data_IF_649066817160
#
_entry.id   IF_649066817160
#
_cell.length_a   1.000
_cell.length_b   1.000
_cell.length_c   1.000
_cell.angle_alpha   90.00
_cell.angle_beta   90.00
_cell.angle_gamma   90.00
#
_symmetry.space_group_name_H-M   'P 1'
#
loop_
_entity.id
_entity.type
_entity.pdbx_description
1 polymer ?
#
# COMPACT_ATOMS: atom_id res chain seq x y z
N UNK A 1 -52.07 29.73 -16.21
CA UNK A 1 -50.95 28.86 -16.31
C UNK A 1 -51.59 28.40 -14.73
N UNK A 2 -51.73 29.05 -13.66
CA UNK A 2 -51.42 28.57 -12.21
C UNK A 2 -52.86 27.40 -12.49
N UNK A 3 -54.05 27.35 -12.89
CA UNK A 3 -55.31 26.47 -13.11
C UNK A 3 -54.86 24.89 -14.00
N UNK A 4 -54.13 25.45 -15.03
CA UNK A 4 -53.60 24.20 -15.65
C UNK A 4 -52.34 23.52 -15.02
N UNK A 5 -51.88 23.68 -14.06
CA UNK A 5 -50.66 23.26 -13.38
C UNK A 5 -51.21 22.71 -11.74
N UNK A 6 -52.64 23.87 -11.26
CA UNK A 6 -53.28 22.54 -10.74
C UNK A 6 -53.91 21.83 -10.76
N UNK A 7 -54.83 21.49 -12.13
CA UNK A 7 -55.55 20.24 -12.71
C UNK A 7 -54.22 19.12 -13.05
N UNK A 8 -52.86 19.77 -13.67
CA UNK A 8 -51.96 18.58 -13.53
C UNK A 8 -51.50 17.94 -12.47
N UNK A 9 -51.81 18.62 -10.99
CA UNK A 9 -51.09 18.10 -9.91
C UNK A 9 -52.03 17.15 -9.52
N UNK A 10 -53.35 17.64 -9.66
CA UNK A 10 -54.48 16.81 -9.11
C UNK A 10 -54.44 15.33 -9.69
N UNK A 11 -54.14 15.28 -11.21
CA UNK A 11 -54.31 14.59 -11.68
C UNK A 11 -53.03 13.72 -11.73
N UNK A 12 -52.01 13.73 -11.24
CA UNK A 12 -50.94 13.33 -10.69
C UNK A 12 -51.53 12.63 -9.54
N UNK A 13 -51.73 13.29 -8.54
CA UNK A 13 -52.62 12.70 -7.19
C UNK A 13 -53.48 11.72 -7.47
N UNK A 14 -54.47 11.72 -8.09
CA UNK A 14 -55.18 10.92 -8.78
C UNK A 14 -54.72 9.66 -9.19
N UNK A 15 -53.88 9.94 -10.33
CA UNK A 15 -53.33 8.28 -10.64
C UNK A 15 -52.65 7.82 -9.39
N UNK A 16 -51.69 8.62 -8.71
CA UNK A 16 -50.75 8.03 -7.49
C UNK A 16 -52.04 7.18 -6.45
N UNK A 17 -53.15 7.74 -6.10
CA UNK A 17 -54.03 7.01 -5.88
C UNK A 17 -54.68 5.67 -6.33
N UNK A 18 -54.83 5.91 -7.61
CA UNK A 18 -55.37 4.74 -8.46
C UNK A 18 -54.61 3.32 -8.29
N UNK A 19 -52.90 3.72 -8.60
CA UNK A 19 -52.33 3.21 -9.10
C UNK A 19 -51.60 2.18 -7.74
N UNK A 20 -52.53 2.97 -6.71
CA UNK A 20 -51.26 2.76 -4.94
C UNK A 20 -49.89 2.80 -4.99
N UNK A 21 -49.37 3.45 -5.84
CA UNK A 21 -48.05 4.12 -5.90
C UNK A 21 -47.60 5.01 -4.96
N UNK A 22 -47.11 4.30 -4.06
CA UNK A 22 -46.60 4.91 -2.98
C UNK A 22 -45.32 5.81 -3.27
N UNK A 23 -45.13 6.84 -2.08
CA UNK A 23 -43.79 7.21 -2.55
C UNK A 23 -42.29 6.71 -2.68
N UNK A 24 -42.39 5.87 -2.01
CA UNK A 24 -41.38 4.94 -2.15
C UNK A 24 -40.80 3.72 -3.33
N UNK A 25 -42.39 3.42 -4.08
CA UNK A 25 -42.31 3.68 -5.28
C UNK A 25 -41.56 4.83 -6.88
N UNK A 26 -42.24 5.68 -6.10
CA UNK A 26 -41.36 6.83 -7.53
C UNK A 26 -39.89 7.16 -6.61
N UNK A 27 -39.54 6.96 -5.96
CA UNK A 27 -38.06 6.93 -5.28
C UNK A 27 -37.37 5.91 -6.03
N UNK A 28 -37.90 4.81 -6.11
CA UNK A 28 -37.67 3.47 -6.79
C UNK A 28 -37.73 3.83 -8.56
N UNK A 29 -38.46 4.15 -8.56
CA UNK A 29 -38.31 4.41 -10.35
C UNK A 29 -37.41 5.65 -10.63
N UNK A 30 -37.29 6.61 -9.72
CA UNK A 30 -36.45 7.99 -10.10
C UNK A 30 -35.29 7.06 -10.08
N UNK A 31 -34.62 6.96 -8.92
CA UNK A 31 -33.40 5.80 -8.27
C UNK A 31 -32.83 4.47 -9.67
N UNK A 32 -34.32 3.88 -10.14
CA UNK A 32 -33.60 3.11 -11.41
C UNK A 32 -33.70 4.00 -12.56
N UNK A 33 -34.17 5.08 -13.09
CA UNK A 33 -33.85 5.63 -13.93
C UNK A 33 -32.70 6.85 -14.29
N UNK A 34 -31.94 7.09 -13.19
CA UNK A 34 -30.90 7.66 -12.54
C UNK A 34 -29.76 6.66 -12.90
N UNK A 35 -29.97 5.26 -12.49
CA UNK A 35 -29.38 3.84 -12.91
C UNK A 35 -29.13 3.81 -14.33
N UNK A 36 -30.15 3.87 -15.03
CA UNK A 36 -29.88 3.81 -16.28
C UNK A 36 -29.51 5.07 -17.08
N UNK A 37 -29.56 6.27 -16.93
CA UNK A 37 -28.96 7.44 -17.02
C UNK A 37 -27.25 7.01 -17.06
N UNK A 38 -26.87 6.57 -16.08
CA UNK A 38 -25.54 6.18 -15.75
C UNK A 38 -25.04 5.39 -16.32
N UNK A 39 -25.65 4.22 -16.40
CA UNK A 39 -25.54 3.04 -17.43
C UNK A 39 -25.52 3.46 -19.08
N UNK A 40 -25.90 4.18 -19.45
CA UNK A 40 -25.26 4.57 -20.58
C UNK A 40 -24.37 5.31 -20.73
N UNK A 41 -24.02 6.30 -19.92
CA UNK A 41 -22.19 6.65 -20.05
C UNK A 41 -21.23 6.23 -19.84
N UNK A 42 -21.13 4.51 -20.61
CA UNK A 42 -19.82 3.83 -20.99
C UNK A 42 -18.44 4.50 -21.17
N UNK A 43 -17.92 4.98 -20.21
CA UNK A 43 -16.43 5.79 -20.37
C UNK A 43 -15.65 4.51 -20.40
N UNK A 44 -14.85 4.41 -21.33
CA UNK A 44 -13.86 3.78 -21.68
C UNK A 44 -13.19 2.32 -20.61
N UNK A 45 -13.68 1.33 -21.11
CA UNK A 45 -13.57 0.05 -20.58
C UNK A 45 -11.93 -0.34 -19.74
N UNK A 46 -10.92 0.47 -20.52
CA UNK A 46 -9.63 0.30 -19.77
C UNK A 46 -9.34 1.39 -18.68
N UNK A 47 -9.58 2.20 -18.53
CA UNK A 47 -9.98 3.18 -17.24
C UNK A 47 -9.63 2.79 -15.83
N UNK A 48 -8.84 3.02 -15.19
CA UNK A 48 -8.70 2.64 -14.16
C UNK A 48 -9.54 3.08 -12.78
N UNK A 49 -9.84 4.76 -13.42
CA UNK A 49 -10.78 5.60 -12.06
C UNK A 49 -12.37 5.37 -12.73
N UNK A 50 -12.28 4.78 -14.27
CA UNK A 50 -14.19 4.79 -14.72
C UNK A 50 -14.46 3.15 -14.10
N UNK A 51 -13.54 2.12 -13.96
CA UNK A 51 -13.40 0.59 -13.56
C UNK A 51 -13.76 0.70 -11.77
N UNK A 52 -12.93 1.77 -11.30
CA UNK A 52 -13.58 2.39 -9.78
C UNK A 52 -14.73 2.61 -9.68
N UNK A 53 -14.74 3.83 -10.19
CA UNK A 53 -16.31 4.24 -10.07
C UNK A 53 -17.32 3.20 -10.36
N UNK A 54 -16.70 2.40 -11.12
CA UNK A 54 -17.97 1.55 -11.81
C UNK A 54 -18.25 0.34 -10.20
N UNK A 55 -17.39 0.16 -9.49
CA UNK A 55 -17.08 -0.83 -8.68
C UNK A 55 -18.14 -0.07 -7.30
N UNK A 56 -17.72 0.70 -7.05
CA UNK A 56 -18.57 1.44 -6.19
C UNK A 56 -20.03 1.61 -6.19
N UNK A 57 -20.76 2.11 -7.36
CA UNK A 57 -21.64 2.33 -7.72
C UNK A 57 -22.52 0.85 -7.38
N UNK A 58 -21.56 -0.41 -7.87
CA UNK A 58 -22.12 -1.65 -7.85
C UNK A 58 -22.44 -2.36 -6.63
N UNK A 59 -21.53 -1.99 -5.59
CA UNK A 59 -21.40 -2.08 -4.56
C UNK A 59 -22.42 -1.33 -3.81
N UNK A 60 -22.54 0.05 -3.82
CA UNK A 60 -23.34 0.40 -2.80
C UNK A 60 -24.97 0.15 -3.32
N UNK A 61 -24.73 -0.17 -4.60
CA UNK A 61 -26.56 -0.60 -5.29
C UNK A 61 -26.98 -2.00 -4.88
N UNK A 62 -25.54 -2.92 -4.66
CA UNK A 62 -25.92 -4.45 -4.02
C UNK A 62 -26.44 -4.24 -2.46
N UNK A 63 -26.02 -3.21 -2.16
CA UNK A 63 -26.06 -3.09 -0.22
C UNK A 63 -27.40 -2.16 -0.31
N UNK A 64 -27.66 -1.18 -0.90
CA UNK A 64 -29.16 -0.86 -0.87
C UNK A 64 -30.08 -1.69 -0.87
N UNK A 65 -30.03 -2.74 -1.92
CA UNK A 65 -31.03 -3.82 -2.45
C UNK A 65 -30.86 -4.74 -1.26
N UNK A 66 -29.96 -5.47 -0.77
CA UNK A 66 -29.67 -6.18 0.00
C UNK A 66 -30.73 -5.82 1.59
N UNK A 67 -29.99 -4.32 1.86
CA UNK A 67 -31.14 -3.90 2.85
C UNK A 67 -33.08 -3.61 2.54
N UNK A 68 -32.85 -3.49 1.65
CA UNK A 68 -34.68 -3.77 1.29
C UNK A 68 -35.32 -5.12 1.28
N UNK A 69 -34.22 -6.10 0.85
CA UNK A 69 -34.51 -7.16 0.89
C UNK A 69 -35.13 -7.83 2.32
N UNK A 70 -35.10 -7.32 3.30
CA UNK A 70 -35.63 -7.43 4.19
C UNK A 70 -36.52 -6.06 4.97
N UNK A 71 -36.90 -5.62 4.74
CA UNK A 71 -37.80 -4.24 5.14
C UNK A 71 -39.26 -4.66 4.80
N UNK A 72 -40.19 -4.63 5.75
CA UNK A 72 -41.65 -5.43 6.26
C UNK A 72 -42.90 -4.52 4.96
N UNK A 73 -42.11 -4.23 3.48
CA UNK A 73 -43.39 -3.64 3.26
C UNK A 73 -43.66 -4.23 2.09
N UNK A 74 -42.81 -5.51 1.29
CA UNK A 74 -42.77 -6.44 0.11
C UNK A 74 -42.77 -7.66 0.29
N UNK A 75 -44.13 -8.83 -0.40
CA UNK A 75 -44.55 -9.63 -0.35
C UNK A 75 -43.57 -10.36 -1.19
N UNK A 76 -43.60 -11.65 -0.96
CA UNK A 76 -42.25 -12.81 -1.39
C UNK A 76 -42.28 -12.56 -2.52
N UNK A 77 -42.99 -12.06 -3.48
CA UNK A 77 -42.40 -11.76 -5.08
C UNK A 77 -41.98 -11.28 -5.72
N UNK A 78 -41.64 -9.57 -4.43
CA UNK A 78 -40.62 -8.48 -4.90
C UNK A 78 -39.20 -8.50 -4.43
N UNK A 79 -39.69 -9.34 -3.17
CA UNK A 79 -38.65 -10.20 -2.41
C UNK A 79 -37.50 -10.94 -3.55
N UNK A 80 -38.26 -11.95 -3.57
CA UNK A 80 -37.92 -12.85 -5.19
C UNK A 80 -36.76 -11.72 -6.41
N UNK A 81 -38.02 -10.70 -6.69
CA UNK A 81 -37.39 -9.71 -7.88
C UNK A 81 -35.94 -9.08 -7.55
N UNK A 82 -35.88 -8.77 -5.76
CA UNK A 82 -34.52 -8.21 -5.40
C UNK A 82 -33.40 -8.87 -5.09
N UNK A 83 -33.67 -10.44 -4.55
CA UNK A 83 -32.87 -11.48 -4.62
C UNK A 83 -32.37 -11.73 -6.52
N UNK A 84 -32.93 -11.73 -7.14
CA UNK A 84 -32.84 -11.91 -8.79
C UNK A 84 -31.73 -10.76 -9.29
N UNK A 85 -32.16 -9.45 -8.73
CA UNK A 85 -31.40 -8.24 -9.32
C UNK A 85 -29.91 -7.99 -8.55
N UNK A 86 -29.67 -8.83 -7.00
CA UNK A 86 -28.54 -8.96 -6.41
C UNK A 86 -27.43 -9.68 -7.12
N UNK A 87 -28.22 -10.82 -7.87
CA UNK A 87 -27.83 -11.91 -8.64
C UNK A 87 -26.80 -11.29 -9.47
N UNK A 88 -27.76 -10.71 -10.50
CA UNK A 88 -27.34 -9.72 -11.63
C UNK A 88 -25.94 -9.05 -11.45
N UNK A 89 -26.08 -8.10 -10.21
CA UNK A 89 -25.32 -7.10 -10.11
C UNK A 89 -24.23 -7.90 -9.49
N UNK A 90 -24.31 -8.91 -8.82
CA UNK A 90 -22.90 -9.24 -8.50
C UNK A 90 -21.83 -10.21 -9.21
N UNK A 91 -23.21 -10.93 -10.45
CA UNK A 91 -22.31 -11.20 -11.81
C UNK A 91 -21.44 -10.35 -12.35
N UNK A 92 -22.15 -8.75 -12.65
CA UNK A 92 -21.44 -7.56 -13.33
C UNK A 92 -20.41 -7.16 -12.44
N UNK A 93 -20.08 -7.22 -10.78
CA UNK A 93 -19.53 -6.62 -9.89
C UNK A 93 -18.10 -7.73 -10.11
N UNK A 94 -18.16 -9.25 -10.33
CA UNK A 94 -17.11 -10.13 -10.65
C UNK A 94 -16.79 -9.64 -11.60
N UNK A 95 -16.86 -9.34 -13.12
CA UNK A 95 -16.71 -9.20 -14.30
C UNK A 95 -15.97 -7.78 -14.24
N UNK A 96 -15.94 -6.52 -13.78
CA UNK A 96 -15.30 -5.48 -13.12
C UNK A 96 -14.56 -5.36 -12.38
N UNK A 97 -14.60 -6.27 -11.13
CA UNK A 97 -13.26 -6.33 -10.28
C UNK A 97 -11.76 -7.40 -11.32
N UNK A 98 -12.47 -8.22 -11.78
CA UNK A 98 -11.43 -9.07 -12.57
C UNK A 98 -11.05 -8.21 -13.79
N UNK A 99 -11.18 -7.40 -14.10
CA UNK A 99 -10.72 -6.38 -15.09
C UNK A 99 -10.19 -5.56 -14.56
N UNK A 100 -10.16 -4.74 -13.41
CA UNK A 100 -9.74 -4.08 -11.91
C UNK A 100 -8.11 -4.84 -12.13
N UNK A 101 -8.13 -5.93 -11.35
CA UNK A 101 -7.25 -6.63 -10.75
C UNK A 101 -6.45 -7.00 -12.03
N UNK A 102 -6.99 -7.01 -13.37
CA UNK A 102 -5.69 -7.35 -14.28
C UNK A 102 -4.66 -5.96 -14.93
N UNK A 103 -5.54 -4.89 -14.48
CA UNK A 103 -4.70 -3.80 -14.26
C UNK A 103 -3.35 -2.96 -13.84
N UNK A 104 -4.41 -3.64 -12.25
CA UNK A 104 -3.57 -2.88 -10.79
C UNK A 104 -2.86 -3.92 -10.48
N UNK A 105 -1.69 -3.63 -9.58
CA UNK A 105 -0.36 -4.62 -9.37
C UNK A 105 -1.38 -5.24 -8.48
N UNK A 106 -0.69 -6.58 -7.81
CA UNK A 106 -1.29 -7.45 -6.97
C UNK A 106 -1.43 -6.84 -5.45
N UNK A 107 -0.92 -5.91 -4.88
CA UNK A 107 -0.97 -5.26 -3.83
C UNK A 107 -2.25 -4.30 -3.58
N UNK A 108 -3.03 -3.90 -4.36
CA UNK A 108 -3.64 -3.02 -4.56
C UNK A 108 -5.02 -3.86 -5.43
N UNK A 109 -5.15 -5.49 -5.75
CA UNK A 109 -6.48 -6.38 -6.19
C UNK A 109 -7.32 -6.32 -5.33
N UNK A 110 -8.38 -6.37 -5.71
CA UNK A 110 -9.64 -6.01 -4.98
C UNK A 110 -10.16 -7.68 -4.47
N UNK A 111 -10.53 -7.91 -3.07
CA UNK A 111 -11.68 -9.46 -2.85
C UNK A 111 -12.96 -9.01 -3.09
N UNK A 112 -13.98 -9.75 -3.68
CA UNK A 112 -14.84 -9.87 -3.88
C UNK A 112 -15.60 -10.04 -2.39
N UNK A 113 -15.32 -11.15 -1.16
CA UNK A 113 -16.03 -11.13 -0.42
C UNK A 113 -15.79 -9.91 0.60
N UNK A 114 -14.41 -9.47 0.40
CA UNK A 114 -14.03 -8.27 1.65
C UNK A 114 -15.03 -6.70 0.56
N UNK A 115 -15.16 -6.11 -0.61
CA UNK A 115 -16.23 -5.56 -0.65
C UNK A 115 -17.51 -5.26 -0.66
N UNK A 116 -17.89 -6.73 -0.57
CA UNK A 116 -19.23 -6.49 -0.07
C UNK A 116 -19.60 -6.52 0.92
N UNK A 117 -19.19 -7.15 1.93
CA UNK A 117 -19.17 -6.92 3.37
C UNK A 117 -18.86 -5.72 4.01
N UNK A 118 -18.90 -4.72 3.32
CA UNK A 118 -18.63 -3.54 3.65
C UNK A 118 -17.70 -2.70 4.65
N UNK A 119 -16.76 -3.50 5.24
CA UNK A 119 -15.79 -3.48 6.43
C UNK A 119 -14.64 -2.38 5.68
N UNK A 120 -14.44 -2.51 4.33
CA UNK A 120 -13.46 -2.09 3.67
C UNK A 120 -13.37 -0.72 3.16
N UNK A 121 -12.18 0.05 3.70
CA UNK A 121 -11.74 1.36 3.06
C UNK A 121 -10.82 1.04 1.17
N UNK A 122 -11.78 1.31 0.71
CA UNK A 122 -11.21 1.11 -0.47
C UNK A 122 -10.07 1.45 -1.23
N UNK A 123 -9.22 1.05 -1.71
CA UNK A 123 -7.47 0.88 -2.28
C UNK A 123 -7.54 2.55 -2.85
N UNK A 124 -8.80 2.69 -3.74
CA UNK A 124 -8.79 4.29 -3.84
C UNK A 124 -9.12 5.71 -3.22
N UNK A 125 -9.97 5.10 -2.15
CA UNK A 125 -10.23 5.90 -1.00
C UNK A 125 -9.30 6.58 0.08
N UNK A 126 -7.77 5.77 -0.03
CA UNK A 126 -6.96 5.87 0.99
C UNK A 126 -6.69 6.92 0.84
N UNK A 127 -6.03 7.82 1.93
CA UNK A 127 -5.57 9.67 1.41
C UNK A 127 -4.25 9.33 0.59
N UNK A 128 -4.27 10.39 -0.09
CA UNK A 128 -2.60 10.15 -0.96
C UNK A 128 -1.78 10.34 0.10
N UNK A 129 -1.76 11.08 1.19
CA UNK A 129 -0.57 10.86 2.15
C UNK A 129 -0.48 9.33 2.71
N UNK A 130 -1.09 8.57 2.56
CA UNK A 130 -0.21 7.44 2.77
C UNK A 130 0.03 6.75 2.40
N UNK A 131 -0.74 6.93 0.72
CA UNK A 131 0.56 6.03 -0.16
C UNK A 131 1.29 7.26 -0.35
N UNK A 132 1.41 8.07 -0.77
CA UNK A 132 3.05 8.53 -0.44
C UNK A 132 3.81 8.55 0.71
N UNK A 133 3.11 8.22 2.04
CA UNK A 133 4.20 7.82 3.23
C UNK A 133 4.79 6.71 3.10
N UNK A 134 4.31 5.86 2.62
CA UNK A 134 4.74 4.17 2.61
C UNK A 134 5.79 4.32 0.86
N UNK A 135 5.63 5.22 -0.16
CA UNK A 135 6.74 5.70 -1.12
C UNK A 135 7.58 5.92 -0.16
N UNK A 136 7.54 7.33 0.50
CA UNK A 136 8.70 8.39 1.23
C UNK A 136 9.37 7.43 1.95
N UNK A 137 8.73 6.11 2.73
CA UNK A 137 9.22 5.22 4.09
C UNK A 137 10.38 5.12 2.94
N UNK A 138 9.92 4.46 2.13
CA UNK A 138 10.48 3.70 0.74
C UNK A 138 12.14 4.39 0.23
N UNK A 139 11.75 5.96 -0.14
CA UNK A 139 12.55 6.20 -0.64
C UNK A 139 13.89 6.85 0.58
N UNK A 140 13.24 7.04 1.76
CA UNK A 140 13.83 7.84 2.76
C UNK A 140 14.76 6.22 2.84
N UNK A 141 14.63 4.68 2.95
CA UNK A 141 15.79 3.84 3.29
C UNK A 141 16.40 3.82 1.84
N UNK A 142 15.90 4.06 0.82
CA UNK A 142 17.29 4.04 0.13
C UNK A 142 18.00 4.89 -0.39
N UNK A 143 17.71 6.58 0.55
CA UNK A 143 18.79 7.84 0.79
C UNK A 143 19.70 7.17 1.68
N UNK A 144 18.84 6.76 2.97
CA UNK A 144 19.82 6.00 4.09
C UNK A 144 20.46 4.88 3.46
N UNK A 145 20.51 4.48 2.79
CA UNK A 145 21.33 3.12 1.88
C UNK A 145 22.50 3.75 1.24
N UNK A 146 21.93 4.45 0.68
CA UNK A 146 23.16 5.46 -0.50
C UNK A 146 24.35 6.28 0.63
N UNK A 147 23.96 6.44 1.37
CA UNK A 147 24.47 7.35 2.72
C UNK A 147 25.79 6.27 3.20
N UNK A 148 25.06 5.56 3.37
CA UNK A 148 26.24 4.57 4.22
C UNK A 148 27.05 3.65 3.41
N UNK A 149 26.37 3.68 2.17
CA UNK A 149 27.58 3.04 1.00
C UNK A 149 28.27 3.60 0.68
N UNK A 150 28.21 4.78 0.43
CA UNK A 150 29.19 6.47 0.03
C UNK A 150 30.15 5.70 1.42
N UNK A 151 29.65 6.46 2.94
CA UNK A 151 30.47 6.34 3.67
C UNK A 151 31.63 5.43 3.87
N UNK A 152 31.25 3.84 3.45
CA UNK A 152 32.18 2.79 3.46
C UNK A 152 32.67 2.91 2.50
N UNK A 153 32.58 3.23 1.41
CA UNK A 153 33.12 3.47 0.24
C UNK A 153 34.68 4.62 0.64
N UNK A 154 33.93 5.76 0.56
CA UNK A 154 34.82 6.81 1.40
C UNK A 154 35.84 6.06 2.58
N UNK A 155 35.92 5.38 3.08
CA UNK A 155 36.63 4.74 4.22
C UNK A 155 37.23 3.47 3.67
N UNK A 156 36.75 2.62 2.62
CA UNK A 156 37.39 1.86 1.95
C UNK A 156 38.82 2.06 1.15
N UNK A 157 38.40 3.09 0.38
CA UNK A 157 39.53 4.27 -0.19
C UNK A 157 40.80 4.82 0.35
N UNK A 158 40.42 5.50 1.94
CA UNK A 158 41.67 5.97 2.81
C UNK A 158 42.36 4.71 3.34
N UNK A 159 41.77 3.69 3.83
CA UNK A 159 42.24 2.89 4.00
C UNK A 159 42.76 1.93 2.79
N UNK A 160 42.68 2.51 1.52
CA UNK A 160 43.16 1.39 0.35
C UNK A 160 44.59 2.74 0.36
N UNK A 161 44.68 3.90 0.51
CA UNK A 161 45.24 5.08 0.07
C UNK A 161 46.98 4.86 1.46
N UNK A 162 46.46 4.69 2.32
CA UNK A 162 47.17 4.57 3.87
C UNK A 162 48.04 3.54 3.23
N UNK A 163 47.42 1.97 2.74
CA UNK A 163 48.05 1.03 2.96
C UNK A 163 48.82 0.85 1.12
N UNK A 164 49.12 1.82 0.78
CA UNK A 164 49.53 2.17 -0.74
C UNK A 164 50.61 3.37 -0.06
N UNK A 165 50.37 4.43 0.59
CA UNK A 165 51.74 4.91 1.10
C UNK A 165 52.47 4.35 2.44
N UNK A 166 52.07 3.70 3.17
CA UNK A 166 52.80 2.35 3.57
C UNK A 166 53.99 1.45 2.85
N UNK A 167 53.34 0.93 1.52
CA UNK A 167 54.36 0.08 1.10
C UNK A 167 55.19 0.87 -0.02
N UNK A 168 55.38 2.04 0.12
CA UNK A 168 56.10 2.90 -0.43
C UNK A 168 56.86 3.90 0.37
N UNK A 169 56.56 3.92 1.72
CA UNK A 169 57.65 4.53 2.47
C UNK A 169 59.10 4.06 2.81
N UNK A 170 59.58 5.35 2.54
CA UNK A 170 61.10 5.05 3.64
C UNK A 170 61.62 5.13 4.76
N UNK A 171 61.61 4.14 5.22
CA UNK A 171 61.23 4.22 7.00
C UNK A 171 62.64 4.21 7.59
N UNK A 172 62.36 5.24 8.78
CA UNK A 172 63.25 4.89 10.18
C UNK A 172 62.45 4.17 11.14
N UNK A 173 61.29 3.37 11.34
CA UNK A 173 60.55 2.49 11.56
C UNK A 173 61.41 1.03 11.62
N UNK A 174 61.31 0.22 12.61
CA UNK A 174 61.93 -1.33 12.64
C UNK A 174 60.53 -2.19 11.85
N UNK A 175 61.29 -2.63 11.28
CA UNK A 175 60.54 -4.18 10.62
C UNK A 175 59.34 -5.04 11.22
N UNK A 176 59.46 -4.72 12.33
CA UNK A 176 58.01 -5.39 13.35
C UNK A 176 57.00 -4.26 13.20
N UNK A 177 57.22 -3.26 13.68
CA UNK A 177 56.61 -1.74 13.70
C UNK A 177 56.15 -1.77 12.47
N UNK A 178 56.50 -1.76 11.12
CA UNK A 178 55.77 -1.49 9.78
C UNK A 178 55.20 -3.24 9.15
N UNK A 179 55.45 -4.20 10.02
CA UNK A 179 54.45 -5.66 9.94
C UNK A 179 53.18 -5.46 10.92
N UNK A 180 53.48 -4.54 11.92
CA UNK A 180 51.95 -4.39 12.97
C UNK A 180 51.19 -3.48 12.26
N UNK A 181 51.65 -2.33 11.51
CA UNK A 181 51.08 -1.17 11.10
C UNK A 181 49.91 -1.72 9.68
N UNK A 182 51.10 -2.65 9.30
CA UNK A 182 50.31 -3.43 7.86
C UNK A 182 48.91 -4.33 8.51
N UNK A 183 49.12 -5.03 9.50
CA UNK A 183 48.06 -5.45 10.31
C UNK A 183 47.13 -5.02 10.45
N UNK A 184 46.98 -4.32 11.15
CA UNK A 184 45.93 -3.08 11.55
C UNK A 184 44.97 -2.34 10.73
N UNK A 185 45.59 -2.04 9.54
CA UNK A 185 45.20 -1.87 8.15
C UNK A 185 44.25 -2.70 7.34
N UNK A 186 45.12 -3.81 7.22
CA UNK A 186 44.48 -5.26 6.79
C UNK A 186 43.22 -5.64 7.31
N UNK A 187 43.46 -5.73 9.04
CA UNK A 187 42.12 -5.45 9.45
C UNK A 187 41.36 -4.69 9.57
N UNK A 188 41.41 -3.62 9.51
CA UNK A 188 40.39 -2.53 9.15
C UNK A 188 39.99 -2.69 7.12
N UNK A 189 40.38 -3.11 6.28
CA UNK A 189 39.79 -3.05 5.20
C UNK A 189 39.05 -4.08 5.13
N UNK A 190 39.21 -5.45 5.98
CA UNK A 190 38.29 -6.60 6.11
C UNK A 190 36.95 -6.31 7.21
N UNK A 191 37.28 -5.15 7.97
CA UNK A 191 36.18 -4.59 8.90
C UNK A 191 34.66 -4.41 7.63
N UNK A 192 35.65 -3.57 6.66
CA UNK A 192 34.74 -2.85 6.24
C UNK A 192 34.25 -3.48 4.99
N UNK A 193 34.47 -4.60 4.69
CA UNK A 193 34.03 -5.33 3.42
C UNK A 193 33.24 -6.34 4.49
N UNK A 194 33.43 -6.65 5.65
CA UNK A 194 31.97 -7.22 6.21
C UNK A 194 30.97 -6.59 6.07
N UNK A 195 31.16 -5.11 6.64
CA UNK A 195 29.96 -4.02 6.97
C UNK A 195 29.59 -4.19 5.55
N UNK A 196 30.12 -3.74 4.52
CA UNK A 196 29.67 -3.51 3.19
C UNK A 196 28.32 -5.18 2.75
N UNK A 197 29.10 -5.88 3.15
CA UNK A 197 28.53 -7.41 3.13
C UNK A 197 27.05 -7.08 3.87
N UNK A 198 26.77 -7.55 5.02
CA UNK A 198 26.40 -6.99 6.04
C UNK A 198 25.11 -6.51 5.87
N UNK A 199 25.38 -4.99 4.86
CA UNK A 199 24.53 -3.67 5.00
C UNK A 199 23.84 -4.37 3.54
N UNK A 200 24.42 -4.89 2.51
CA UNK A 200 23.79 -5.54 1.63
C UNK A 200 22.58 -6.95 1.72
N UNK A 201 23.12 -6.93 2.54
CA UNK A 201 22.08 -8.55 3.06
C UNK A 201 20.83 -8.19 4.01
N UNK A 202 21.09 -6.71 4.78
CA UNK A 202 20.35 -6.58 5.20
C UNK A 202 19.04 -5.54 4.24
N UNK A 203 19.60 -4.87 3.21
CA UNK A 203 19.06 -4.42 2.37
C UNK A 203 18.43 -5.04 1.58
N UNK A 204 18.71 -6.06 0.73
CA UNK A 204 18.02 -6.81 0.43
C UNK A 204 16.83 -8.02 0.99
N UNK A 205 17.16 -8.41 2.52
CA UNK A 205 16.11 -8.90 2.91
C UNK A 205 14.55 -7.70 3.06
N UNK A 206 15.11 -6.58 3.40
CA UNK A 206 14.05 -5.49 3.45
C UNK A 206 13.03 -5.46 2.05
N UNK A 207 13.95 -5.11 1.22
CA UNK A 207 13.39 -5.37 0.10
C UNK A 207 12.98 -5.92 -0.54
N UNK A 208 13.10 -7.23 -0.19
CA UNK A 208 12.24 -8.45 -0.59
C UNK A 208 11.00 -9.02 -0.15
N UNK A 209 10.17 -8.10 1.25
CA UNK A 209 9.33 -8.16 2.02
C UNK A 209 9.10 -9.14 2.91
N UNK A 210 10.49 -9.77 3.53
CA UNK A 210 10.29 -10.55 4.55
C UNK A 210 10.37 -9.76 5.64
N UNK A 211 9.65 -9.58 6.56
CA UNK A 211 9.09 -9.15 7.96
C UNK A 211 10.06 -8.82 8.69
N UNK A 212 10.30 -8.15 9.69
CA UNK A 212 11.36 -7.52 10.03
C UNK A 212 11.03 -7.40 11.54
N UNK A 213 10.65 -8.77 11.76
CA UNK A 213 10.13 -9.35 13.31
C UNK A 213 11.41 -9.84 14.11
N UNK A 214 12.14 -10.27 13.38
CA UNK A 214 13.54 -10.61 13.97
C UNK A 214 14.51 -9.77 13.67
N UNK A 215 15.09 -8.48 13.30
CA UNK A 215 15.86 -7.38 13.22
C UNK A 215 16.33 -6.87 14.71
N UNK A 216 16.54 -7.71 15.75
CA UNK A 216 16.80 -7.44 16.92
C UNK A 216 18.12 -6.50 16.11
N UNK A 217 18.21 -5.50 16.58
CA UNK A 217 19.31 -4.70 16.96
C UNK A 217 20.32 -5.37 17.56
N UNK A 218 21.21 -6.22 17.48
CA UNK A 218 21.66 -7.03 18.42
C UNK A 218 23.46 -6.38 18.38
N UNK A 219 22.91 -5.23 19.25
CA UNK A 219 24.17 -4.49 19.75
C UNK A 219 25.02 -5.75 20.92
N UNK A 220 25.42 -6.24 20.40
CA UNK A 220 26.39 -7.12 21.55
C UNK A 220 27.71 -5.95 21.59
N UNK A 221 28.03 -5.25 22.87
CA UNK A 221 29.20 -5.06 23.45
C UNK A 221 29.86 -5.97 24.03
N UNK A 222 30.53 -6.37 22.90
CA UNK A 222 31.37 -7.88 23.68
C UNK A 222 32.60 -6.90 24.06
N UNK A 223 32.73 -6.72 25.63
CA UNK A 223 33.73 -7.08 26.55
C UNK A 223 35.44 -6.56 25.73
N UNK A 224 35.67 -5.08 25.26
CA UNK A 224 36.75 -4.91 25.73
C UNK A 224 37.58 -5.57 27.00
N UNK A 225 38.24 -6.68 27.05
CA UNK A 225 39.40 -7.63 27.41
C UNK A 225 40.30 -6.14 28.27
N UNK A 226 40.30 -5.26 28.95
CA UNK A 226 41.13 -4.72 29.49
C UNK A 226 42.18 -5.43 30.19
N UNK A 227 43.06 -6.46 29.33
CA UNK A 227 44.38 -6.93 30.38
C UNK A 227 45.19 -6.14 29.26
N UNK A 228 46.68 -5.96 30.24
CA UNK A 228 47.77 -5.36 30.28
C UNK A 228 48.00 -4.01 30.92
N UNK A 229 48.60 -3.45 31.18
CA UNK A 229 49.65 -3.99 32.01
C UNK A 229 49.97 -2.91 33.27
N UNK A 230 50.99 -3.57 34.06
CA UNK A 230 52.11 -2.92 34.99
C UNK A 230 52.06 -1.26 35.06
N UNK A 231 51.79 -0.70 36.01
CA UNK A 231 52.16 0.85 36.59
C UNK A 231 53.57 0.59 37.09
N UNK A 232 55.01 0.31 36.95
CA UNK A 232 56.02 0.40 37.60
C UNK A 232 56.48 1.62 37.72
N UNK A 233 56.34 2.03 39.04
CA UNK A 233 56.67 4.06 39.80
C UNK A 233 57.94 3.72 40.35
N UNK A 234 58.56 4.17 39.49
CA UNK A 234 60.20 4.34 39.82
C UNK A 234 60.45 5.74 40.62
N UNK A 235 60.59 5.74 42.34
CA UNK A 235 61.83 6.51 42.73
C UNK A 235 61.92 6.40 44.41
#
# INVERSE_FOLDING_TARGET
>A
TIQSLQSKQQNVESMKAQLAVTESHLEDWVSDVKEWAEATTNTSTNDVDALASRIEVLVTSIKRRSQRLYKDTDGNKGRARIRRKIREEKGILTSVVEKYNKIVPSTESLCMETIVSGETAWPWQLPHSVRRLEEEKKNILVLEMDHYWKWLSTRAKTSQELSSLLSNWPCGFSEEGLKGLQSIILRKQQNIREKKMQARDCYLRLLSGETAENMSFLHKPDDCDSDSDSSDDAL
#
